data_IF_337606967745
#
_entry.id   IF_337606967745
#
_cell.length_a   1.000
_cell.length_b   1.000
_cell.length_c   1.000
_cell.angle_alpha   90.00
_cell.angle_beta   90.00
_cell.angle_gamma   90.00
#
_symmetry.space_group_name_H-M   'P 1'
#
loop_
_entity.id
_entity.type
_entity.pdbx_description
1 polymer ?
#
# COMPACT_ATOMS: atom_id res chain seq x y z
N UNK A 1 33.10 5.63 -59.52
CA UNK A 1 32.35 5.87 -58.97
C UNK A 1 32.33 5.48 -58.12
N UNK A 2 32.79 5.31 -56.34
CA UNK A 2 32.55 4.22 -55.20
C UNK A 2 31.42 4.79 -54.51
N UNK A 3 29.94 4.37 -54.39
CA UNK A 3 29.04 4.93 -53.34
C UNK A 3 29.30 3.91 -51.83
N UNK A 4 29.61 4.83 -51.11
CA UNK A 4 30.02 4.30 -49.62
C UNK A 4 28.48 4.32 -48.65
N UNK A 5 28.05 3.21 -48.29
CA UNK A 5 26.67 2.87 -47.77
C UNK A 5 26.47 3.05 -46.65
N UNK A 6 26.25 4.08 -45.63
CA UNK A 6 26.26 4.28 -44.20
C UNK A 6 25.05 3.47 -43.66
N UNK A 7 25.74 2.34 -42.87
CA UNK A 7 24.53 2.13 -42.35
C UNK A 7 25.05 2.16 -40.99
N UNK A 8 23.08 2.94 -40.53
CA UNK A 8 23.14 3.52 -39.30
C UNK A 8 22.18 2.38 -38.76
N UNK A 9 23.31 2.25 -37.19
CA UNK A 9 22.29 1.15 -36.34
C UNK A 9 21.08 1.64 -35.54
N UNK A 10 20.19 1.20 -35.79
CA UNK A 10 19.23 1.37 -34.97
C UNK A 10 19.11 1.09 -33.38
N UNK A 11 18.97 1.97 -32.31
CA UNK A 11 19.23 1.58 -31.36
C UNK A 11 17.90 1.43 -30.78
N UNK A 12 17.20 0.05 -30.49
CA UNK A 12 16.25 -0.13 -29.72
C UNK A 12 16.20 -0.05 -28.11
N UNK A 13 15.69 1.03 -27.75
CA UNK A 13 15.38 1.36 -26.35
C UNK A 13 14.09 0.60 -26.02
N UNK A 14 14.78 -0.77 -25.20
CA UNK A 14 13.63 -1.29 -24.67
C UNK A 14 13.57 -0.77 -23.19
N UNK A 15 12.16 0.16 -23.46
CA UNK A 15 11.20 0.52 -22.09
C UNK A 15 11.01 -0.84 -21.30
N UNK A 16 11.78 -1.16 -20.22
CA UNK A 16 11.40 -2.24 -19.59
C UNK A 16 10.12 -1.83 -18.69
N UNK A 17 9.00 -2.51 -18.41
CA UNK A 17 7.88 -2.20 -17.92
C UNK A 17 8.21 -1.70 -16.47
N UNK A 18 7.94 -0.95 -15.65
CA UNK A 18 8.11 -0.28 -14.59
C UNK A 18 6.86 -1.29 -14.40
N UNK A 19 7.68 -2.34 -13.19
CA UNK A 19 6.33 -2.80 -12.45
C UNK A 19 5.47 -2.02 -11.45
N UNK A 20 4.47 -1.93 -12.14
CA UNK A 20 3.20 -1.40 -10.89
C UNK A 20 3.16 -2.09 -9.80
N UNK A 21 3.14 -2.34 -8.59
CA UNK A 21 3.07 -2.47 -7.68
C UNK A 21 1.37 -3.01 -7.84
N UNK A 22 1.84 -4.17 -7.81
CA UNK A 22 0.08 -5.15 -8.27
C UNK A 22 -1.06 -4.76 -7.02
N UNK A 23 -2.19 -3.85 -7.26
CA UNK A 23 -3.10 -3.65 -6.71
C UNK A 23 -3.66 -5.08 -5.85
N UNK A 24 -3.27 -5.33 -4.71
CA UNK A 24 -4.03 -6.37 -3.76
C UNK A 24 -5.29 -6.37 -3.99
N UNK A 25 -6.31 -7.18 -4.94
CA UNK A 25 -7.64 -6.66 -5.14
C UNK A 25 -8.98 -7.47 -4.46
N UNK A 26 -8.14 -8.27 -3.76
CA UNK A 26 -8.65 -9.12 -2.42
C UNK A 26 -8.44 -8.13 -0.64
N UNK A 27 -7.48 -7.36 -0.89
CA UNK A 27 -7.81 -6.47 0.21
C UNK A 27 -8.59 -5.80 -0.39
N UNK A 28 -8.79 -4.99 -1.56
CA UNK A 28 -9.79 -3.62 -2.06
C UNK A 28 -11.55 -4.42 -1.57
N UNK A 29 -11.16 -5.22 -1.69
CA UNK A 29 -12.69 -6.35 -1.91
C UNK A 29 -13.52 -6.50 -0.43
N UNK A 30 -12.31 -6.66 0.73
CA UNK A 30 -12.45 -7.21 1.69
C UNK A 30 -12.39 -5.54 2.85
N UNK A 31 -11.68 -4.45 2.22
CA UNK A 31 -12.34 -3.13 2.66
C UNK A 31 -13.27 -2.73 2.37
N UNK A 32 -13.77 -2.52 0.98
CA UNK A 32 -15.09 -2.45 0.62
C UNK A 32 -16.29 -3.19 1.30
N UNK A 33 -16.02 -4.50 1.49
CA UNK A 33 -17.21 -5.09 2.17
C UNK A 33 -17.25 -5.01 3.69
N UNK A 34 -16.40 -4.31 4.20
CA UNK A 34 -16.41 -4.06 5.65
C UNK A 34 -17.46 -2.62 5.78
N UNK A 35 -16.71 -2.26 5.02
CA UNK A 35 -17.09 -0.36 4.74
C UNK A 35 -18.86 -0.49 4.22
N UNK A 36 -19.33 -1.50 3.78
CA UNK A 36 -20.71 -1.68 3.02
C UNK A 36 -21.78 -1.48 4.28
N UNK A 37 -21.25 -2.31 5.48
CA UNK A 37 -21.89 -2.15 7.03
C UNK A 37 -22.47 -0.94 7.61
N UNK A 38 -21.47 0.18 7.35
CA UNK A 38 -21.95 1.62 7.43
C UNK A 38 -22.66 2.52 7.03
N UNK A 39 -23.31 3.45 7.14
CA UNK A 39 -24.38 4.21 6.95
C UNK A 39 -23.32 4.94 5.81
N UNK A 40 -22.45 5.38 5.84
CA UNK A 40 -21.62 5.94 4.57
C UNK A 40 -21.57 5.64 3.83
N UNK A 41 -21.52 6.55 2.79
CA UNK A 41 -20.70 5.88 0.98
C UNK A 41 -19.20 5.05 1.41
N UNK A 42 -18.88 4.30 0.05
CA UNK A 42 -17.96 3.55 0.03
C UNK A 42 -16.58 4.51 0.22
N UNK A 43 -15.59 3.92 0.76
CA UNK A 43 -14.39 4.73 1.00
C UNK A 43 -13.98 4.40 -0.79
N UNK A 44 -13.18 5.61 -0.92
CA UNK A 44 -12.61 5.73 -2.32
C UNK A 44 -11.30 5.93 -2.50
N UNK A 45 -10.54 4.66 -3.61
CA UNK A 45 -9.17 4.74 -3.64
C UNK A 45 -8.11 5.76 -3.92
N UNK A 46 -6.84 5.76 -3.32
CA UNK A 46 -6.64 6.99 -3.86
C UNK A 46 -5.12 6.39 -3.98
N UNK A 47 -4.43 7.04 -5.10
CA UNK A 47 -2.92 6.21 -5.70
C UNK A 47 -2.10 6.68 -4.31
N UNK A 48 -2.27 7.86 -3.87
CA UNK A 48 -1.11 8.69 -3.30
C UNK A 48 -1.24 8.18 -1.62
N UNK A 49 -2.62 7.77 -1.27
CA UNK A 49 -2.69 6.50 0.14
C UNK A 49 -2.03 5.59 -0.03
N UNK A 50 -2.27 4.89 -1.24
CA UNK A 50 -1.52 3.73 -1.27
C UNK A 50 0.09 3.53 -1.09
N UNK A 51 0.81 4.83 -1.87
CA UNK A 51 1.99 4.86 -1.87
C UNK A 51 2.36 5.22 -0.15
N UNK A 52 1.62 5.80 0.92
CA UNK A 52 1.62 5.18 1.88
C UNK A 52 1.50 4.67 2.55
N UNK A 53 0.70 3.83 2.39
CA UNK A 53 0.86 2.38 2.60
C UNK A 53 1.57 1.62 2.19
N UNK A 54 2.22 1.66 1.42
CA UNK A 54 3.37 0.36 0.69
C UNK A 54 4.65 0.99 1.55
N UNK A 55 5.09 2.69 1.93
CA UNK A 55 6.03 3.12 2.50
C UNK A 55 5.65 2.59 3.82
N UNK A 56 4.50 2.92 4.63
CA UNK A 56 4.31 1.64 5.83
C UNK A 56 4.57 0.15 5.99
N UNK A 57 4.06 -0.33 5.03
CA UNK A 57 4.46 -1.67 4.84
C UNK A 57 5.64 -2.29 4.21
N UNK A 58 6.70 -0.89 3.75
CA UNK A 58 8.28 -1.65 3.65
C UNK A 58 9.09 -1.28 5.08
N UNK A 59 8.47 -0.28 5.34
CA UNK A 59 9.04 -0.34 6.70
C UNK A 59 9.02 -1.32 7.34
N UNK A 60 7.65 -2.36 7.43
CA UNK A 60 7.49 -3.04 8.58
C UNK A 60 8.51 -4.51 8.01
N UNK A 61 8.44 -4.56 6.92
CA UNK A 61 9.16 -5.59 5.89
C UNK A 61 10.78 -5.69 6.17
N UNK A 62 11.19 -4.42 5.99
CA UNK A 62 12.35 -3.96 6.96
C UNK A 62 12.94 -4.33 8.13
N UNK A 63 12.32 -4.07 8.85
CA UNK A 63 12.01 -4.64 10.30
C UNK A 63 12.48 -6.17 10.51
N UNK A 64 11.30 -6.92 9.96
CA UNK A 64 11.08 -8.35 10.04
C UNK A 64 12.01 -8.77 9.24
N UNK A 65 12.98 -8.40 8.27
CA UNK A 65 14.02 -9.36 7.83
C UNK A 65 15.23 -8.71 8.28
N UNK A 66 15.44 -8.19 9.19
CA UNK A 66 16.41 -7.65 10.06
C UNK A 66 17.23 -6.21 9.26
N UNK A 67 17.03 -5.64 8.57
CA UNK A 67 17.81 -4.72 7.81
C UNK A 67 17.09 -3.25 8.04
N UNK A 68 15.90 -3.20 9.40
CA UNK A 68 15.70 -1.83 9.45
C UNK A 68 16.00 -2.13 11.38
N UNK A 69 16.18 -1.30 12.31
CA UNK A 69 16.33 -1.18 13.68
C UNK A 69 14.89 -1.18 14.17
N UNK A 70 13.97 -0.29 13.21
CA UNK A 70 13.12 0.44 14.24
C UNK A 70 11.86 0.38 12.95
N UNK A 71 10.81 -0.10 13.53
CA UNK A 71 9.30 0.75 12.63
C UNK A 71 9.08 1.84 12.00
N UNK A 72 8.34 3.24 11.53
CA UNK A 72 7.97 4.08 11.76
C UNK A 72 7.34 4.53 13.00
N UNK A 73 7.73 5.42 13.79
CA UNK A 73 7.47 6.39 14.95
C UNK A 73 6.13 6.75 15.14
N UNK A 74 5.44 6.82 14.67
CA UNK A 74 4.07 7.23 14.17
C UNK A 74 2.88 6.14 13.67
N UNK A 75 3.85 5.23 13.89
CA UNK A 75 2.36 3.91 13.20
C UNK A 75 1.63 4.03 15.02
N UNK A 76 0.20 3.93 14.76
CA UNK A 76 -0.49 3.42 14.11
C UNK A 76 -1.16 5.03 12.81
N UNK A 77 -0.55 6.09 12.97
CA UNK A 77 -1.03 7.10 12.48
C UNK A 77 0.25 7.77 11.70
N UNK A 78 0.17 7.49 10.50
CA UNK A 78 1.51 8.00 9.43
C UNK A 78 1.02 9.20 9.08
N UNK A 79 1.06 10.44 9.96
CA UNK A 79 1.04 11.79 9.83
C UNK A 79 2.37 11.99 9.30
N UNK A 80 3.54 11.59 9.35
CA UNK A 80 4.29 12.49 8.71
C UNK A 80 4.48 11.86 7.62
N UNK A 81 4.21 11.11 7.25
CA UNK A 81 4.26 10.54 5.68
C UNK A 81 3.11 10.86 5.03
N UNK A 82 2.02 11.03 5.21
CA UNK A 82 0.64 11.53 4.63
C UNK A 82 0.93 12.76 4.50
N UNK A 83 1.73 14.06 5.41
CA UNK A 83 2.00 15.29 5.30
C UNK A 83 3.61 15.17 4.16
N UNK A 84 4.18 14.81 3.88
CA UNK A 84 5.34 14.27 2.79
C UNK A 84 4.59 13.89 1.54
N UNK A 85 3.57 13.42 1.35
CA UNK A 85 2.93 12.96 0.17
C UNK A 85 2.22 13.64 -0.44
N UNK A 86 1.40 14.55 0.42
CA UNK A 86 0.50 15.76 0.19
C UNK A 86 -0.47 15.48 0.11
N UNK A 87 -1.01 14.28 1.10
CA UNK A 87 -2.50 13.66 1.24
C UNK A 87 -3.28 14.66 2.58
N UNK A 88 -4.07 15.46 1.37
CA UNK A 88 -4.96 16.48 2.07
C UNK A 88 -5.55 15.51 3.33
N UNK A 89 -6.69 16.18 4.12
CA UNK A 89 -7.23 15.64 5.58
C UNK A 89 -6.60 15.78 6.61
N UNK A 90 -6.93 15.79 7.96
CA UNK A 90 -6.30 15.98 9.53
C UNK A 90 -6.63 14.80 10.16
N UNK A 91 -7.27 13.37 9.59
CA UNK A 91 -7.06 12.32 9.84
C UNK A 91 -6.71 10.86 9.37
N UNK A 92 -5.63 10.29 9.88
CA UNK A 92 -5.18 8.99 9.24
C UNK A 92 -4.85 8.06 10.05
N UNK A 93 -5.06 6.83 9.71
CA UNK A 93 -4.76 5.78 10.58
C UNK A 93 -4.29 4.72 9.45
N UNK A 94 -3.17 3.96 10.23
CA UNK A 94 -3.11 2.47 9.31
C UNK A 94 -3.26 1.29 10.04
N UNK A 95 -3.65 0.38 9.55
CA UNK A 95 -3.85 -0.97 9.82
C UNK A 95 -3.48 -2.01 9.24
N UNK A 96 -2.85 -2.55 10.13
CA UNK A 96 -1.87 -3.76 9.92
C UNK A 96 -2.23 -5.26 10.11
N UNK A 97 -2.25 -6.33 8.83
CA UNK A 97 -2.05 -7.75 9.32
C UNK A 97 -1.16 -8.89 8.78
N UNK A 98 -0.77 -9.68 9.31
CA UNK A 98 0.60 -10.62 9.07
C UNK A 98 -0.23 -11.82 9.49
N UNK A 99 0.68 -12.64 8.37
CA UNK A 99 0.38 -14.04 8.59
C UNK A 99 0.90 -15.04 8.15
N UNK A 100 1.23 -16.07 7.99
CA UNK A 100 1.90 -17.13 6.96
C UNK A 100 1.02 -17.49 5.82
N UNK A 101 -0.26 -16.49 5.43
CA UNK A 101 -0.67 -16.97 4.05
C UNK A 101 -1.54 -15.35 4.29
N UNK A 102 -2.38 -15.27 3.48
CA UNK A 102 -2.99 -13.77 3.41
C UNK A 102 -4.25 -14.00 3.51
N UNK A 103 -5.02 -15.11 3.96
CA UNK A 103 -6.08 -15.33 4.83
C UNK A 103 -6.34 -14.77 6.25
N UNK A 104 -4.78 -15.07 6.31
CA UNK A 104 -4.53 -14.75 8.45
C UNK A 104 -4.07 -13.39 7.97
N UNK A 105 -2.98 -12.67 7.69
CA UNK A 105 -2.77 -10.98 6.95
C UNK A 105 -3.82 -10.49 7.19
N UNK A 106 -5.26 -10.79 6.13
CA UNK A 106 -6.13 -10.16 5.64
C UNK A 106 -7.47 -10.26 7.08
N UNK A 107 -7.51 -11.29 7.66
CA UNK A 107 -8.08 -11.48 8.91
C UNK A 107 -7.45 -10.57 10.12
N UNK A 108 -6.29 -10.68 10.13
CA UNK A 108 -5.49 -9.25 10.88
C UNK A 108 -5.84 -7.94 10.72
N UNK A 109 -5.58 -7.50 9.68
CA UNK A 109 -5.90 -6.31 9.33
C UNK A 109 -7.57 -5.73 9.51
N UNK A 110 -8.68 -6.71 9.31
CA UNK A 110 -9.73 -6.41 9.61
C UNK A 110 -10.24 -6.20 10.63
N UNK A 111 -9.77 -7.02 11.54
CA UNK A 111 -9.85 -6.73 13.30
C UNK A 111 -9.15 -5.85 13.81
N UNK A 112 -8.29 -5.14 13.68
CA UNK A 112 -7.73 -3.76 13.51
C UNK A 112 -8.27 -2.65 12.92
N UNK A 113 -8.94 -2.52 12.02
CA UNK A 113 -9.73 -1.69 11.29
C UNK A 113 -11.09 -1.86 11.75
N UNK A 114 -11.53 -2.92 12.47
CA UNK A 114 -13.26 -3.15 13.08
C UNK A 114 -13.30 -1.41 13.01
N UNK A 115 -13.13 -0.93 13.90
CA UNK A 115 -13.55 0.67 13.76
C UNK A 115 -13.48 1.67 13.09
N UNK A 116 -12.72 1.60 12.81
CA UNK A 116 -12.07 2.77 11.62
C UNK A 116 -12.16 2.66 10.18
N UNK A 117 -12.80 1.04 9.54
CA UNK A 117 -13.15 1.20 8.37
C UNK A 117 -14.48 1.42 8.51
N UNK A 118 -15.42 1.03 9.25
CA UNK A 118 -17.08 1.74 9.23
C UNK A 118 -17.19 2.93 9.45
N UNK A 119 -15.85 3.96 10.06
CA UNK A 119 -15.88 5.48 10.48
C UNK A 119 -15.81 5.95 9.26
N UNK A 120 -17.12 6.92 9.40
CA UNK A 120 -17.77 7.74 8.00
C UNK A 120 -16.87 9.14 8.16
N UNK A 121 -15.88 9.50 9.30
CA UNK A 121 -14.81 10.42 9.06
C UNK A 121 -13.27 10.32 8.02
N UNK A 122 -13.24 8.67 7.72
CA UNK A 122 -12.67 8.46 6.65
C UNK A 122 -13.60 8.11 5.44
N UNK A 123 -12.70 8.88 4.31
CA UNK A 123 -13.60 8.45 3.20
C UNK A 123 -12.41 8.48 1.73
N UNK A 124 -11.20 8.44 2.19
CA UNK A 124 -10.04 7.55 1.06
C UNK A 124 -9.45 6.57 1.83
N UNK A 125 -9.31 5.29 0.82
CA UNK A 125 -7.84 4.28 1.20
C UNK A 125 -6.84 4.25 0.35
N UNK A 126 -6.14 3.19 0.68
CA UNK A 126 -4.80 2.52 -0.37
C UNK A 126 -4.23 1.57 0.59
N UNK A 127 -3.84 0.70 0.18
CA UNK A 127 -3.54 -0.39 0.17
C UNK A 127 -2.21 -1.19 -0.25
N UNK A 128 -1.28 -1.95 0.59
CA UNK A 128 -0.12 -2.75 -0.10
C UNK A 128 -0.09 -3.91 0.91
N UNK A 129 0.10 -4.86 -0.14
CA UNK A 129 0.61 -6.55 0.32
C UNK A 129 2.14 -6.75 0.19
N UNK A 130 3.00 -6.98 1.38
CA UNK A 130 3.98 -8.03 0.92
C UNK A 130 4.15 -9.10 1.13
N UNK A 131 4.90 -9.82 0.72
CA UNK A 131 5.47 -10.91 0.98
C UNK A 131 7.14 -10.88 1.87
N UNK A 132 7.21 -11.64 2.47
CA UNK A 132 8.61 -11.62 3.83
C UNK A 132 9.06 -12.89 3.58
N UNK A 133 10.08 -13.05 2.58
CA UNK A 133 10.60 -14.39 2.63
C UNK A 133 11.07 -14.77 3.65
N UNK A 134 12.00 -14.43 4.52
CA UNK A 134 12.93 -14.96 5.74
C UNK A 134 11.87 -15.98 6.63
N UNK A 135 10.76 -14.64 6.76
CA UNK A 135 10.14 -15.33 7.92
C UNK A 135 8.60 -16.05 7.39
N UNK A 136 8.16 -15.92 6.36
CA UNK A 136 6.98 -16.48 5.22
C UNK A 136 5.91 -15.81 5.66
N UNK A 137 5.96 -14.76 6.45
CA UNK A 137 4.54 -13.47 6.51
C UNK A 137 4.23 -12.59 5.56
N UNK A 138 3.21 -12.87 5.33
CA UNK A 138 2.61 -12.25 4.17
C UNK A 138 2.38 -10.83 5.14
N UNK A 139 2.39 -9.91 4.77
CA UNK A 139 1.94 -8.79 5.57
C UNK A 139 0.87 -7.48 4.21
N UNK A 140 -0.07 -7.35 4.87
CA UNK A 140 -1.42 -6.34 4.81
C UNK A 140 -1.44 -4.82 5.29
N UNK A 141 -0.87 -3.67 4.81
CA UNK A 141 -1.16 -2.15 4.90
C UNK A 141 -2.32 -2.12 4.73
N UNK A 142 -3.63 -1.10 4.92
CA UNK A 142 -4.66 -0.54 4.58
C UNK A 142 -4.16 1.00 5.34
N UNK A 143 -3.91 1.80 4.81
CA UNK A 143 -3.62 3.49 5.21
C UNK A 143 -5.31 4.17 5.09
N UNK A 144 -6.18 4.89 5.59
CA UNK A 144 -7.55 5.20 5.71
C UNK A 144 -7.21 6.70 6.17
N UNK A 145 -7.46 7.83 5.11
CA UNK A 145 -7.61 8.89 5.39
C UNK A 145 -8.90 9.78 5.51
N UNK A 146 -9.17 10.83 5.62
CA UNK A 146 -10.24 11.52 6.24
C UNK A 146 -10.16 13.01 6.27
N UNK A 147 -10.96 13.63 6.49
CA UNK A 147 -11.33 15.00 7.18
C UNK A 147 -10.98 14.83 9.13
#
# INVERSE_FOLDING_TARGET
MTGVVVALPLVSVLFAPEAVADRAPVVEQAVSSARSAAPCGPLQYNPTVERAADIVNRSTYAFLNHTAENVPADEPHPTAIAKDLGIAGSKITSLQGAGHNEADALKGMLLEGRNDIPDCSYTEFGSSLLYEEQSGFTIIVVVLAGA
#
